data_IF_183330310941
#
_entry.id   IF_183330310941
#
_cell.length_a   1.000
_cell.length_b   1.000
_cell.length_c   1.000
_cell.angle_alpha   90.00
_cell.angle_beta   90.00
_cell.angle_gamma   90.00
#
_symmetry.space_group_name_H-M   'P 1'
#
loop_
_entity.id
_entity.type
_entity.pdbx_description
1 polymer ?
#
# COMPACT_ATOMS: atom_id res chain seq x y z
N UNK A 1 -11.95 10.27 -5.35
CA UNK A 1 -11.70 10.59 -4.00
C UNK A 1 -11.29 9.94 -2.63
N UNK A 2 -12.68 9.62 -2.30
CA UNK A 2 -12.62 8.24 -0.55
C UNK A 2 -11.69 7.21 -1.08
N UNK A 3 -11.38 6.95 -2.05
CA UNK A 3 -10.78 5.57 -2.60
C UNK A 3 -9.09 5.60 -2.06
N UNK A 4 -8.85 7.05 -1.49
CA UNK A 4 -7.73 6.80 -0.82
C UNK A 4 -7.11 6.79 0.29
N UNK A 5 -8.24 6.44 0.93
CA UNK A 5 -8.38 5.77 2.02
C UNK A 5 -7.94 4.50 2.48
N UNK A 6 -8.15 3.97 1.50
CA UNK A 6 -8.06 1.71 1.19
C UNK A 6 -6.67 1.66 0.61
N UNK A 7 -5.86 2.91 0.68
CA UNK A 7 -4.25 2.70 -0.28
C UNK A 7 -4.24 1.43 -1.09
N UNK A 8 -3.21 0.91 -1.09
CA UNK A 8 -3.36 0.35 -2.57
C UNK A 8 -4.51 -0.78 -2.76
N UNK A 9 -5.62 -1.15 -1.97
CA UNK A 9 -6.96 -1.61 -2.44
C UNK A 9 -7.60 -0.27 -3.51
N UNK A 10 -7.58 0.85 -3.02
CA UNK A 10 -8.10 1.64 -3.57
C UNK A 10 -7.50 2.33 -4.82
N UNK A 11 -6.37 2.53 -4.07
CA UNK A 11 -5.46 3.39 -5.97
C UNK A 11 -3.93 3.07 -5.36
N UNK A 12 -2.79 2.37 -6.54
CA UNK A 12 -1.99 1.90 -6.42
C UNK A 12 -0.61 2.97 -5.94
N UNK A 13 -0.94 4.28 -5.99
CA UNK A 13 -0.41 6.01 -6.14
C UNK A 13 -1.40 6.70 -5.66
N UNK A 14 -0.95 7.36 -4.41
CA UNK A 14 -1.97 8.20 -3.94
C UNK A 14 -1.99 9.44 -4.49
N UNK A 15 -3.09 9.34 -5.74
CA UNK A 15 -2.89 10.65 -6.54
C UNK A 15 -4.16 11.98 -5.52
N UNK A 16 -3.80 13.41 -6.51
CA UNK A 16 -4.93 14.08 -5.92
C UNK A 16 -5.80 14.79 -7.16
N UNK A 17 -6.89 14.61 -6.40
CA UNK A 17 -7.40 14.85 -7.66
C UNK A 17 -8.02 16.55 -7.06
N UNK A 18 -8.13 17.59 -8.00
CA UNK A 18 -8.65 18.39 -8.14
C UNK A 18 -9.65 19.24 -8.62
N UNK A 19 -10.29 20.21 -7.73
CA UNK A 19 -11.78 21.17 -8.42
C UNK A 19 -11.70 21.59 -9.60
N UNK A 20 -10.41 21.72 -10.05
CA UNK A 20 -10.36 22.58 -11.59
C UNK A 20 -10.47 22.05 -12.29
N UNK A 21 -10.13 20.09 -12.56
CA UNK A 21 -10.28 19.12 -13.53
C UNK A 21 -12.04 18.78 -13.26
N UNK A 22 -12.35 19.11 -12.38
CA UNK A 22 -13.72 18.62 -11.83
C UNK A 22 -14.55 19.59 -12.27
N UNK A 23 -14.20 20.89 -12.53
CA UNK A 23 -14.99 22.03 -13.23
C UNK A 23 -14.74 22.08 -14.68
N UNK A 24 -13.86 21.90 -15.16
CA UNK A 24 -13.66 21.40 -16.91
C UNK A 24 -14.20 20.16 -16.77
N UNK A 25 -14.46 19.10 -16.46
CA UNK A 25 -15.24 17.82 -16.40
C UNK A 25 -16.50 17.96 -16.85
N UNK A 26 -17.06 19.00 -15.49
CA UNK A 26 -18.54 19.19 -15.39
C UNK A 26 -19.00 20.57 -16.71
N UNK A 27 -18.02 21.76 -16.96
CA UNK A 27 -18.48 22.38 -18.18
C UNK A 27 -18.18 21.28 -19.38
N UNK A 28 -17.29 20.41 -19.90
CA UNK A 28 -17.59 19.72 -21.16
C UNK A 28 -18.47 18.73 -20.77
N UNK A 29 -18.98 17.82 -20.05
CA UNK A 29 -19.82 17.53 -20.15
C UNK A 29 -21.10 18.33 -20.17
N UNK A 30 -22.02 19.66 -19.64
CA UNK A 30 -22.70 20.68 -20.02
C UNK A 30 -22.72 20.72 -21.50
N UNK A 31 -21.46 21.05 -22.17
CA UNK A 31 -21.82 21.23 -23.46
C UNK A 31 -21.68 19.96 -24.82
N UNK A 32 -21.17 19.11 -24.14
CA UNK A 32 -21.98 17.57 -25.19
C UNK A 32 -23.33 17.10 -24.83
N UNK A 33 -23.83 17.34 -23.63
CA UNK A 33 -25.51 17.23 -23.07
C UNK A 33 -26.04 18.37 -24.44
N UNK A 34 -25.88 19.69 -23.95
CA UNK A 34 -26.97 20.75 -25.04
C UNK A 34 -26.30 20.67 -26.42
N UNK A 35 -25.10 20.26 -26.74
CA UNK A 35 -25.10 20.70 -28.13
C UNK A 35 -24.84 19.48 -29.02
N UNK A 36 -25.42 18.01 -28.43
CA UNK A 36 -25.33 16.49 -29.40
C UNK A 36 -26.70 16.34 -28.97
N UNK A 37 -27.44 15.88 -30.38
CA UNK A 37 -28.81 14.99 -30.43
C UNK A 37 -29.20 13.53 -29.55
N UNK A 38 -27.35 13.04 -29.33
CA UNK A 38 -27.30 11.56 -29.23
C UNK A 38 -26.36 12.20 -28.04
N UNK A 39 -26.40 11.49 -26.80
CA UNK A 39 -24.96 11.37 -25.53
C UNK A 39 -23.55 10.35 -26.04
N UNK A 40 -22.62 10.92 -26.05
CA UNK A 40 -21.51 10.36 -26.89
C UNK A 40 -20.86 10.15 -25.62
N UNK A 41 -21.02 8.95 -25.00
CA UNK A 41 -20.77 8.19 -23.87
C UNK A 41 -19.16 8.23 -23.73
N UNK A 42 -18.88 7.73 -24.89
CA UNK A 42 -17.18 7.20 -25.57
C UNK A 42 -16.62 8.44 -25.24
N UNK A 43 -16.93 9.53 -25.68
CA UNK A 43 -16.16 10.76 -25.83
C UNK A 43 -16.38 11.01 -24.46
N UNK A 44 -17.15 11.08 -23.86
CA UNK A 44 -17.08 11.31 -21.89
C UNK A 44 -16.26 10.61 -21.28
N UNK A 45 -16.21 9.49 -21.35
CA UNK A 45 -15.18 8.49 -21.09
C UNK A 45 -13.98 8.94 -21.23
N UNK A 46 -13.44 8.82 -22.65
CA UNK A 46 -11.84 10.01 -22.69
C UNK A 46 -11.75 10.86 -22.31
N UNK A 47 -12.58 11.39 -22.54
CA UNK A 47 -12.41 13.42 -21.72
C UNK A 47 -11.76 13.53 -20.62
N UNK A 48 -12.86 12.96 -19.91
CA UNK A 48 -12.84 12.86 -18.24
C UNK A 48 -11.61 12.02 -17.91
N UNK A 49 -11.52 10.82 -17.99
CA UNK A 49 -10.45 9.60 -18.01
C UNK A 49 -8.84 9.81 -18.37
N UNK A 50 -9.17 10.05 -20.00
CA UNK A 50 -7.78 10.08 -20.51
C UNK A 50 -7.50 11.45 -20.77
N UNK A 51 -8.03 12.27 -20.60
CA UNK A 51 -7.44 13.74 -21.02
C UNK A 51 -7.22 14.95 -19.34
N UNK A 52 -8.34 14.67 -18.84
CA UNK A 52 -8.59 15.58 -17.43
C UNK A 52 -7.84 15.16 -16.22
N UNK A 53 -8.14 13.89 -16.22
CA UNK A 53 -8.05 13.15 -15.10
C UNK A 53 -6.54 12.27 -15.43
N UNK A 54 -6.28 11.93 -16.60
CA UNK A 54 -5.14 10.71 -17.10
C UNK A 54 -3.86 11.06 -17.17
N UNK A 55 -3.53 12.48 -17.15
CA UNK A 55 -2.31 13.31 -16.87
C UNK A 55 -1.67 12.95 -15.57
N UNK A 56 -2.50 12.70 -14.53
CA UNK A 56 -2.39 12.90 -13.09
C UNK A 56 -1.80 11.22 -12.78
N UNK A 57 -2.90 10.52 -13.38
CA UNK A 57 -3.14 9.16 -12.89
C UNK A 57 -2.21 8.27 -13.80
N UNK A 58 -0.86 8.15 -13.27
CA UNK A 58 0.36 7.38 -13.94
C UNK A 58 0.32 6.10 -14.22
N UNK A 59 -0.19 5.42 -13.14
CA UNK A 59 0.06 3.58 -13.23
C UNK A 59 -1.00 3.53 -13.85
N UNK A 60 -0.98 1.80 -15.16
CA UNK A 60 -1.57 1.90 -15.46
C UNK A 60 -3.11 1.24 -15.39
N UNK A 61 -2.93 0.48 -14.43
CA UNK A 61 -3.65 -0.21 -13.60
C UNK A 61 -4.51 0.30 -13.17
N UNK A 62 -4.06 1.74 -12.20
CA UNK A 62 -4.93 2.53 -12.03
C UNK A 62 -6.01 3.32 -12.65
N UNK A 63 -5.46 3.74 -13.90
CA UNK A 63 -5.85 4.38 -15.22
C UNK A 63 -6.97 3.51 -15.67
N UNK A 64 -7.09 2.43 -16.08
CA UNK A 64 -7.81 1.26 -15.76
C UNK A 64 -8.83 1.39 -14.97
N UNK A 65 -8.79 1.35 -13.80
CA UNK A 65 -9.15 1.21 -12.82
C UNK A 65 -10.34 2.85 -12.56
N UNK A 66 -9.82 3.97 -13.13
CA UNK A 66 -10.41 5.37 -13.50
C UNK A 66 -11.65 5.09 -14.20
N UNK A 67 -10.91 4.47 -15.32
CA UNK A 67 -11.98 4.40 -17.12
C UNK A 67 -13.21 3.06 -16.62
N UNK A 68 -12.69 2.35 -15.47
CA UNK A 68 -13.82 1.51 -15.40
C UNK A 68 -14.87 1.94 -14.38
N UNK A 69 -14.46 2.73 -13.66
CA UNK A 69 -15.45 3.44 -12.28
C UNK A 69 -16.22 4.24 -13.23
N UNK A 70 -15.78 5.50 -14.21
CA UNK A 70 -16.13 5.90 -14.91
C UNK A 70 -17.23 5.54 -16.15
N UNK A 71 -17.50 4.68 -16.80
CA UNK A 71 -18.40 3.59 -17.29
C UNK A 71 -19.07 3.32 -16.12
N UNK A 72 -19.13 3.28 -14.89
CA UNK A 72 -20.48 2.48 -14.04
C UNK A 72 -21.67 3.97 -14.41
N UNK A 73 -20.66 5.50 -14.36
CA UNK A 73 -21.94 6.46 -14.22
C UNK A 73 -21.82 7.37 -15.64
N UNK A 74 -21.19 6.92 -16.69
CA UNK A 74 -21.59 7.50 -18.19
C UNK A 74 -22.08 5.69 -19.18
N UNK A 75 -23.02 5.64 -18.82
CA UNK A 75 -23.37 4.71 -19.56
C UNK A 75 -25.41 5.10 -19.91
N UNK A 76 -25.85 4.48 -20.99
CA UNK A 76 -27.18 4.95 -21.30
C UNK A 76 -28.21 4.51 -20.08
N UNK A 77 -27.93 3.24 -19.59
CA UNK A 77 -28.91 2.66 -18.51
C UNK A 77 -28.70 3.58 -17.18
N UNK A 78 -28.27 4.78 -16.92
CA UNK A 78 -27.91 5.56 -15.84
C UNK A 78 -29.21 6.95 -16.00
N UNK A 79 -29.45 7.07 -17.78
CA UNK A 79 -30.28 8.09 -18.39
C UNK A 79 -31.82 7.43 -18.93
N UNK A 80 -31.76 6.05 -19.15
CA UNK A 80 -32.46 5.22 -19.03
C UNK A 80 -33.73 4.86 -18.01
N UNK A 81 -32.99 4.25 -16.76
CA UNK A 81 -33.71 3.18 -15.85
C UNK A 81 -33.59 4.35 -14.79
N UNK A 82 -34.66 4.48 -14.15
CA UNK A 82 -35.33 5.57 -13.15
C UNK A 82 -34.93 4.66 -11.64
N UNK A 83 -34.61 3.23 -11.85
CA UNK A 83 -34.18 2.66 -10.83
C UNK A 83 -32.55 2.35 -10.67
N UNK A 84 -32.03 2.86 -11.74
CA UNK A 84 -30.34 2.90 -12.08
C UNK A 84 -29.80 2.83 -10.36
N UNK A 85 -28.77 1.82 -10.08
CA UNK A 85 -28.32 2.25 -8.53
C UNK A 85 -26.63 1.98 -8.75
N UNK A 86 -25.95 2.56 -8.15
CA UNK A 86 -24.77 2.85 -8.45
C UNK A 86 -23.68 2.01 -7.46
N UNK A 87 -24.74 1.12 -6.46
CA UNK A 87 -24.35 0.46 -5.50
C UNK A 87 -25.19 -0.79 -5.41
N UNK A 88 -24.87 -2.21 -4.76
CA UNK A 88 -25.43 -3.47 -4.73
C UNK A 88 -26.63 -2.98 -3.99
N UNK A 89 -26.55 -2.11 -2.57
CA UNK A 89 -27.12 -2.13 -1.83
C UNK A 89 -28.85 -1.12 -2.28
N UNK A 90 -28.68 -0.75 -3.09
CA UNK A 90 -29.62 0.07 -4.12
C UNK A 90 -29.89 1.54 -2.78
N UNK A 91 -29.21 1.65 -2.13
CA UNK A 91 -29.12 3.04 -1.39
C UNK A 91 -28.91 4.19 -2.39
N UNK A 92 -27.65 3.89 -3.42
CA UNK A 92 -27.24 5.16 -3.51
C UNK A 92 -27.54 4.91 -4.91
N UNK A 93 -28.82 6.13 -5.58
CA UNK A 93 -29.41 5.93 -6.98
C UNK A 93 -29.78 7.70 -7.14
N UNK A 94 -30.25 7.29 -8.21
CA UNK A 94 -30.70 8.72 -8.80
C UNK A 94 -31.93 9.26 -8.33
N UNK A 95 -32.56 10.77 -7.64
CA UNK A 95 -33.43 10.90 -7.29
C UNK A 95 -34.83 11.41 -8.13
N UNK A 96 -36.11 10.59 -7.91
CA UNK A 96 -37.11 11.17 -9.11
C UNK A 96 -37.14 12.59 -8.51
N UNK A 97 -36.79 13.27 -8.20
CA UNK A 97 -36.88 14.56 -7.84
C UNK A 97 -35.16 15.19 -7.72
N UNK A 98 -35.40 15.64 -9.27
CA UNK A 98 -33.92 15.73 -9.97
C UNK A 98 -33.89 17.83 -9.54
N UNK A 99 -34.62 17.96 -8.53
CA UNK A 99 -34.50 19.89 -8.26
C UNK A 99 -33.71 19.77 -6.82
N UNK A 100 -33.17 21.08 -6.99
CA UNK A 100 -31.70 21.31 -6.46
C UNK A 100 -32.42 21.15 -4.52
N UNK A 101 -33.23 21.26 -4.21
CA UNK A 101 -33.77 20.78 -2.86
C UNK A 101 -34.32 19.38 -2.85
N UNK A 102 -34.66 18.88 -3.86
CA UNK A 102 -34.74 17.26 -3.45
C UNK A 102 -33.35 16.30 -3.83
N UNK A 103 -32.63 17.14 -4.41
CA UNK A 103 -31.04 16.32 -4.14
C UNK A 103 -30.65 16.66 -2.76
N UNK A 104 -30.60 17.72 -2.07
CA UNK A 104 -30.05 18.01 -1.06
C UNK A 104 -30.84 17.04 -0.40
N UNK A 105 -31.86 16.93 0.25
CA UNK A 105 -32.96 15.99 0.82
C UNK A 105 -31.96 14.84 0.99
N UNK A 106 -32.19 14.32 -0.46
CA UNK A 106 -31.61 12.85 -0.59
C UNK A 106 -30.25 12.62 -0.20
N UNK A 107 -29.06 13.43 -0.33
CA UNK A 107 -27.82 13.57 -0.01
C UNK A 107 -28.11 13.70 1.62
N UNK A 108 -28.90 14.09 2.58
CA UNK A 108 -29.32 14.23 3.77
C UNK A 108 -29.62 12.71 4.24
N UNK A 109 -30.23 12.01 3.21
CA UNK A 109 -30.74 10.80 3.87
C UNK A 109 -30.12 9.76 3.96
N UNK A 110 -28.30 10.08 3.32
CA UNK A 110 -28.11 8.97 3.04
C UNK A 110 -26.98 8.66 4.30
N UNK A 111 -26.44 7.53 4.64
CA UNK A 111 -25.58 7.54 5.77
C UNK A 111 -24.75 7.86 5.91
N UNK A 112 -24.06 8.61 7.16
CA UNK A 112 -23.41 9.40 7.56
C UNK A 112 -21.25 8.42 7.51
N UNK A 113 -21.61 7.36 7.57
CA UNK A 113 -20.54 5.99 7.22
C UNK A 113 -20.92 5.14 5.77
N UNK A 114 -19.89 5.85 4.84
CA UNK A 114 -20.04 5.25 3.78
C UNK A 114 -19.77 3.50 3.61
N UNK A 115 -20.29 2.69 3.06
CA UNK A 115 -19.94 1.55 3.03
C UNK A 115 -18.70 1.14 1.76
N UNK A 116 -17.96 0.52 1.35
CA UNK A 116 -16.60 0.31 0.60
C UNK A 116 -17.43 -0.25 -0.77
N UNK A 117 -18.70 -0.84 -0.75
CA UNK A 117 -19.17 -0.68 -2.29
C UNK A 117 -19.70 0.11 -2.90
N UNK A 118 -19.93 1.20 -2.22
CA UNK A 118 -20.17 2.50 -3.08
C UNK A 118 -18.74 3.07 -4.22
N UNK A 119 -17.78 2.38 -3.28
CA UNK A 119 -16.40 2.74 -4.15
C UNK A 119 -16.23 1.53 -5.59
N UNK A 120 -16.98 0.93 -5.06
CA UNK A 120 -16.52 -0.40 -5.92
C UNK A 120 -15.63 -1.44 -5.16
N UNK A 121 -15.65 -1.21 -4.23
CA UNK A 121 -14.74 -2.12 -3.07
C UNK A 121 -15.66 -3.15 -2.42
N UNK A 122 -14.93 -4.61 -2.26
CA UNK A 122 -15.50 -5.57 -1.28
C UNK A 122 -15.29 -4.97 0.45
N UNK A 123 -16.56 -5.40 1.34
CA UNK A 123 -16.21 -5.24 2.54
C UNK A 123 -14.97 -5.41 3.72
N UNK A 124 -14.26 -5.95 2.99
CA UNK A 124 -12.77 -6.32 3.79
C UNK A 124 -12.05 -5.44 3.47
N UNK A 125 -12.23 -4.64 2.76
CA UNK A 125 -11.16 -3.42 1.87
C UNK A 125 -11.60 -2.28 3.58
N UNK A 126 -12.45 -2.23 4.23
CA UNK A 126 -12.72 -1.41 5.60
C UNK A 126 -11.86 -2.04 6.69
N UNK A 127 -11.82 -3.54 6.56
CA UNK A 127 -11.40 -4.20 8.07
C UNK A 127 -9.83 -4.22 7.44
N UNK A 128 -9.33 -3.80 6.01
CA UNK A 128 -7.81 -3.67 5.75
C UNK A 128 -7.34 -2.43 6.55
N UNK A 129 -8.66 -1.15 5.71
CA UNK A 129 -8.32 0.68 6.36
C UNK A 129 -8.27 0.25 7.70
N UNK A 130 -8.81 -0.46 8.58
CA UNK A 130 -9.50 -0.06 9.96
C UNK A 130 -8.07 -0.65 10.85
N UNK A 131 -7.68 -1.76 10.29
CA UNK A 131 -6.46 -2.75 10.34
C UNK A 131 -5.37 -1.54 10.44
N UNK A 132 -5.29 -1.32 9.12
CA UNK A 132 -3.76 -0.42 8.77
C UNK A 132 -3.63 1.05 9.54
N UNK A 133 -5.09 2.11 9.87
CA UNK A 133 -5.25 2.67 10.93
C UNK A 133 -4.88 2.42 12.43
N UNK A 134 -5.09 1.39 12.54
CA UNK A 134 -5.06 0.79 14.22
C UNK A 134 -3.34 0.42 14.21
N UNK A 135 -2.93 0.05 13.30
CA UNK A 135 -1.20 -0.32 13.32
C UNK A 135 -0.79 1.32 13.33
N UNK A 136 -1.16 1.94 12.50
CA UNK A 136 -0.18 3.26 12.70
C UNK A 136 -0.74 4.13 14.00
N UNK A 137 -2.19 4.22 14.77
CA UNK A 137 -2.39 4.59 16.01
C UNK A 137 -1.20 4.48 17.14
N UNK A 138 -1.33 2.49 16.56
CA UNK A 138 -0.36 1.93 17.97
C UNK A 138 0.76 2.21 18.03
N UNK A 139 1.19 2.37 16.82
CA UNK A 139 2.79 2.81 16.52
C UNK A 139 3.20 3.94 16.76
N UNK A 140 2.34 4.65 16.71
CA UNK A 140 2.40 6.16 16.78
C UNK A 140 2.54 6.55 18.64
N UNK A 141 1.73 6.05 19.31
CA UNK A 141 1.80 5.40 21.02
C UNK A 141 2.93 5.10 21.27
N UNK A 142 3.17 3.87 20.75
CA UNK A 142 4.21 2.37 20.92
C UNK A 142 6.10 4.12 20.47
N UNK A 143 6.18 5.01 19.99
CA UNK A 143 6.89 5.99 19.11
C UNK A 143 7.01 6.96 20.36
N UNK A 144 5.59 7.48 21.10
CA UNK A 144 5.50 8.64 21.84
C UNK A 144 5.77 7.95 23.48
N UNK A 145 5.59 6.71 23.33
CA UNK A 145 5.84 5.99 25.13
C UNK A 145 7.68 5.78 25.06
N UNK A 146 8.11 5.20 24.42
CA UNK A 146 9.45 4.70 24.34
C UNK A 146 9.92 6.05 24.56
N UNK A 147 9.94 7.85 23.90
CA UNK A 147 10.53 8.71 24.26
C UNK A 147 10.39 9.18 26.03
N UNK A 148 9.65 8.64 26.68
CA UNK A 148 9.02 9.30 28.05
C UNK A 148 9.87 8.04 29.20
N UNK A 149 10.27 6.95 28.81
CA UNK A 149 11.14 6.05 29.40
C UNK A 149 12.39 6.57 29.92
N UNK A 150 13.00 7.12 30.67
CA UNK A 150 14.00 7.52 31.31
C UNK A 150 14.53 6.59 33.06
N UNK A 151 14.05 5.31 32.41
CA UNK A 151 13.73 4.41 33.67
C UNK A 151 14.04 2.90 33.02
N UNK A 152 15.49 1.87 33.72
CA UNK A 152 15.83 0.94 33.71
C UNK A 152 16.83 0.41 32.71
N UNK A 153 17.69 0.83 32.35
CA UNK A 153 18.51 0.60 30.91
C UNK A 153 18.72 -0.68 31.00
N UNK A 154 18.81 -1.68 31.99
CA UNK A 154 19.80 -3.15 32.67
C UNK A 154 18.64 -3.63 32.15
N UNK A 155 17.32 -3.99 32.38
CA UNK A 155 16.47 -5.17 31.97
C UNK A 155 15.92 -4.98 30.53
N UNK A 156 16.15 -3.69 29.96
CA UNK A 156 15.88 -3.46 28.11
C UNK A 156 17.15 -4.03 27.55
N UNK A 157 18.82 -3.76 28.01
CA UNK A 157 19.85 -4.38 27.31
C UNK A 157 19.54 -5.79 27.72
N UNK A 158 19.28 -6.91 28.60
CA UNK A 158 19.68 -8.22 28.77
C UNK A 158 18.40 -8.59 28.18
N UNK A 159 17.15 -7.92 27.97
CA UNK A 159 16.62 -8.62 26.67
C UNK A 159 16.31 -8.62 25.43
N UNK A 160 17.21 -7.77 24.75
CA UNK A 160 17.90 -7.39 23.54
C UNK A 160 19.30 -8.59 23.63
N UNK A 161 19.55 -8.59 23.91
CA UNK A 161 20.58 -9.33 23.92
C UNK A 161 20.50 -10.66 23.50
N UNK A 162 19.43 -11.08 25.07
CA UNK A 162 18.31 -12.63 25.03
C UNK A 162 18.16 -13.14 23.44
N UNK A 163 17.25 -11.57 22.68
CA UNK A 163 16.71 -11.78 21.42
C UNK A 163 17.63 -11.74 19.97
N UNK A 164 18.87 -11.02 20.32
CA UNK A 164 19.94 -11.41 19.24
C UNK A 164 20.80 -12.90 19.28
N UNK A 165 20.68 -13.57 20.94
CA UNK A 165 21.27 -14.72 20.75
C UNK A 165 20.37 -15.57 20.17
N UNK A 166 18.89 -15.78 20.55
CA UNK A 166 17.77 -16.49 20.08
C UNK A 166 18.00 -16.38 18.39
N UNK A 167 17.94 -14.87 17.76
CA UNK A 167 17.77 -14.95 15.84
C UNK A 167 19.26 -15.15 15.70
N UNK A 168 20.76 -15.30 16.36
CA UNK A 168 21.79 -15.63 15.97
C UNK A 168 21.50 -17.07 15.83
N UNK A 169 21.03 -17.91 16.55
CA UNK A 169 20.78 -19.45 16.87
C UNK A 169 20.39 -20.25 15.80
N UNK A 170 18.55 -19.43 15.75
CA UNK A 170 17.74 -19.53 15.04
C UNK A 170 18.59 -19.39 13.07
N UNK A 171 19.67 -18.67 12.74
CA UNK A 171 19.96 -17.95 11.12
C UNK A 171 20.16 -19.06 10.48
N UNK A 172 19.56 -19.44 9.43
CA UNK A 172 20.40 -20.37 8.67
C UNK A 172 21.98 -20.72 8.50
N UNK A 173 22.26 -21.65 8.03
CA UNK A 173 24.07 -21.60 7.41
C UNK A 173 23.88 -21.00 5.95
N UNK A 174 24.71 -20.16 5.60
CA UNK A 174 25.26 -19.96 4.44
C UNK A 174 25.05 -21.50 3.51
N UNK A 175 24.82 -20.84 2.30
CA UNK A 175 24.30 -21.96 1.34
C UNK A 175 25.91 -22.08 0.42
N UNK A 176 26.11 -23.44 0.26
CA UNK A 176 27.56 -23.72 -0.35
C UNK A 176 27.60 -23.27 -1.91
N UNK A 177 28.08 -22.64 -2.59
CA UNK A 177 27.91 -22.14 -3.70
C UNK A 177 28.69 -23.47 -4.85
N UNK A 178 29.65 -23.62 -3.99
CA UNK A 178 30.34 -24.77 -5.31
C UNK A 178 29.53 -25.91 -4.98
N UNK A 179 29.12 -26.82 -3.91
CA UNK A 179 28.03 -27.94 -4.04
C UNK A 179 26.92 -27.44 -4.90
N UNK A 180 26.16 -26.23 -4.47
CA UNK A 180 25.13 -25.91 -5.86
C UNK A 180 25.65 -26.05 -7.14
N UNK A 181 26.81 -24.96 -7.93
CA UNK A 181 27.57 -24.98 -9.29
C UNK A 181 27.80 -26.40 -9.60
N UNK A 182 28.25 -27.56 -8.70
CA UNK A 182 28.64 -28.95 -9.59
C UNK A 182 27.06 -29.02 -9.56
N UNK A 183 25.87 -29.45 -8.65
CA UNK A 183 24.53 -29.85 -8.68
C UNK A 183 23.96 -28.96 -10.31
N UNK A 184 24.03 -28.17 -10.29
CA UNK A 184 23.01 -27.20 -11.55
C UNK A 184 24.29 -26.26 -12.44
N UNK A 185 25.19 -26.82 -13.36
CA UNK A 185 26.01 -26.08 -14.28
C UNK A 185 25.42 -25.04 -14.73
N UNK A 186 25.99 -23.90 -14.91
CA UNK A 186 25.50 -23.40 -16.15
C UNK A 186 25.50 -23.53 -17.18
N UNK A 187 24.28 -24.16 -18.04
CA UNK A 187 24.34 -24.32 -19.30
C UNK A 187 23.10 -23.53 -19.83
N UNK A 188 23.66 -23.65 -21.22
CA UNK A 188 22.70 -22.95 -22.24
C UNK A 188 20.86 -22.89 -22.06
N UNK A 189 20.99 -24.78 -22.17
CA UNK A 189 19.58 -25.16 -22.41
C UNK A 189 18.77 -24.77 -20.80
N UNK A 190 20.13 -24.54 -19.64
CA UNK A 190 18.84 -24.23 -18.65
C UNK A 190 19.43 -23.00 -18.10
N UNK A 191 18.88 -21.94 -18.44
CA UNK A 191 18.81 -20.13 -17.75
C UNK A 191 18.44 -20.22 -16.45
N UNK A 192 17.50 -21.31 -15.44
CA UNK A 192 17.25 -21.14 -14.39
C UNK A 192 18.77 -21.37 -13.78
N UNK A 193 19.45 -22.32 -13.98
CA UNK A 193 20.85 -22.60 -13.09
C UNK A 193 21.36 -21.07 -13.14
N UNK A 194 21.48 -20.33 -13.35
CA UNK A 194 22.37 -18.70 -13.62
C UNK A 194 21.69 -18.04 -12.66
N UNK A 195 20.11 -17.78 -12.97
CA UNK A 195 18.76 -17.46 -12.12
C UNK A 195 19.03 -17.89 -10.18
N UNK A 196 19.49 -19.66 -10.23
CA UNK A 196 19.91 -20.16 -8.76
C UNK A 196 21.14 -19.51 -8.34
N UNK A 197 22.38 -19.72 -9.49
CA UNK A 197 23.17 -19.10 -8.78
C UNK A 197 23.56 -17.72 -8.40
N UNK A 198 22.87 -16.71 -9.08
CA UNK A 198 23.18 -15.18 -8.50
C UNK A 198 22.07 -15.13 -7.27
N UNK A 199 20.80 -15.73 -7.28
CA UNK A 199 20.04 -15.85 -6.19
C UNK A 199 21.01 -16.33 -4.47
N UNK A 200 21.52 -17.26 -4.74
CA UNK A 200 22.00 -17.94 -3.70
C UNK A 200 23.38 -16.66 -3.19
N UNK A 201 24.11 -16.12 -4.17
CA UNK A 201 24.83 -15.85 -3.54
C UNK A 201 24.25 -13.98 -2.99
N UNK A 202 22.98 -13.54 -3.80
CA UNK A 202 22.25 -12.68 -2.87
C UNK A 202 21.68 -12.85 -1.36
N UNK A 203 21.49 -14.49 -1.52
CA UNK A 203 21.30 -14.61 -0.03
C UNK A 203 22.12 -14.67 1.23
N UNK A 204 23.43 -15.33 0.33
CA UNK A 204 24.61 -15.32 1.25
C UNK A 204 25.29 -13.72 1.95
N UNK A 205 24.87 -12.81 0.43
CA UNK A 205 25.38 -11.82 0.78
C UNK A 205 24.55 -11.09 2.04
N UNK A 206 23.10 -11.01 2.34
CA UNK A 206 22.33 -10.83 3.17
C UNK A 206 22.49 -11.23 4.15
N UNK A 207 22.25 -12.95 4.16
CA UNK A 207 22.44 -13.44 5.82
C UNK A 207 24.14 -13.11 6.40
N UNK A 208 24.84 -12.84 5.59
CA UNK A 208 26.33 -12.40 5.76
C UNK A 208 26.44 -11.03 6.88
N UNK A 209 25.28 -10.28 6.06
CA UNK A 209 25.39 -8.67 6.60
C UNK A 209 24.70 -8.77 7.52
N UNK A 210 23.82 -9.86 8.26
CA UNK A 210 23.03 -9.69 9.49
C UNK A 210 23.62 -9.97 10.05
N UNK A 211 24.12 -11.34 9.75
CA UNK A 211 25.14 -12.13 10.70
C UNK A 211 26.36 -11.20 11.55
N UNK A 212 26.51 -10.26 10.50
CA UNK A 212 27.87 -9.33 11.04
C UNK A 212 27.19 -8.25 11.56
N UNK A 213 26.02 -8.14 11.78
CA UNK A 213 25.37 -6.56 12.47
C UNK A 213 25.13 -7.44 13.59
N UNK A 214 23.95 -8.32 13.70
CA UNK A 214 23.79 -9.00 14.83
C UNK A 214 25.22 -9.24 15.71
N UNK A 215 26.04 -10.01 14.87
CA UNK A 215 27.58 -10.04 16.04
C UNK A 215 27.88 -9.01 16.73
N UNK A 216 27.73 -7.48 15.87
CA UNK A 216 28.63 -6.13 16.74
C UNK A 216 27.73 -6.03 17.34
N UNK A 217 26.37 -5.63 16.84
CA UNK A 217 25.45 -5.04 18.18
C UNK A 217 25.22 -5.88 19.60
N UNK A 218 25.99 -7.03 19.44
CA UNK A 218 26.07 -8.24 20.70
C UNK A 218 27.07 -7.69 21.48
N UNK A 219 28.33 -7.48 20.75
CA UNK A 219 29.28 -6.56 21.34
C UNK A 219 28.99 -5.60 21.55
N UNK A 220 28.56 -4.34 21.32
CA UNK A 220 28.36 -3.31 21.31
C UNK A 220 27.51 -3.27 22.35
N UNK A 221 26.22 -3.92 22.90
CA UNK A 221 25.28 -3.90 23.90
C UNK A 221 25.86 -4.76 24.92
N UNK A 222 27.35 -4.87 25.06
CA UNK A 222 28.01 -5.97 26.11
C UNK A 222 28.65 -4.49 26.59
N UNK A 223 29.31 -3.79 25.81
CA UNK A 223 30.10 -2.70 26.08
C UNK A 223 31.17 -3.00 25.77
N UNK A 224 31.87 -3.92 24.63
CA UNK A 224 32.96 -4.44 23.91
C UNK A 224 33.53 -3.36 23.00
N UNK A 225 32.47 -2.50 22.49
CA UNK A 225 32.72 -2.01 21.07
C UNK A 225 31.77 -0.97 21.22
N UNK A 226 32.68 0.35 21.10
CA UNK A 226 31.54 1.48 20.97
C UNK A 226 29.92 1.47 19.84
N UNK A 227 29.15 1.85 20.23
CA UNK A 227 27.78 1.69 20.07
C UNK A 227 27.85 3.07 18.79
N UNK A 228 27.48 2.75 17.31
CA UNK A 228 27.53 3.48 16.49
C UNK A 228 25.87 4.08 15.96
N UNK A 229 25.42 5.10 15.63
CA UNK A 229 24.11 5.28 15.08
C UNK A 229 23.17 4.01 14.56
N UNK A 230 24.22 3.35 13.28
CA UNK A 230 23.40 2.45 13.00
C UNK A 230 23.03 0.82 13.32
N UNK A 231 24.14 0.67 14.17
CA UNK A 231 23.61 -0.37 15.77
C UNK A 231 22.54 0.16 16.89
N UNK A 232 22.41 1.65 16.65
CA UNK A 232 21.43 1.95 17.58
C UNK A 232 19.73 1.72 16.93
N UNK A 233 20.28 2.32 15.70
CA UNK A 233 18.96 1.92 14.85
C UNK A 233 18.46 0.30 14.31
N UNK A 234 19.47 -0.49 14.40
CA UNK A 234 18.92 -1.93 14.25
C UNK A 234 18.80 -2.46 15.86
N UNK A 235 19.53 -1.77 17.01
CA UNK A 235 18.86 -2.30 18.59
C UNK A 235 17.59 -1.88 18.76
N UNK A 236 17.28 -0.21 18.35
CA UNK A 236 16.07 0.10 18.42
C UNK A 236 15.25 -0.71 17.58
N UNK A 237 15.00 -1.19 16.12
CA UNK A 237 14.35 -1.76 15.14
C UNK A 237 14.12 -3.43 16.07
N UNK A 238 15.26 -4.16 16.46
CA UNK A 238 14.95 -5.38 16.71
C UNK A 238 14.16 -5.63 17.99
N UNK A 239 14.25 -4.38 19.33
CA UNK A 239 13.40 -4.09 20.49
C UNK A 239 11.84 -4.28 19.92
N UNK A 240 11.74 -3.49 18.81
CA UNK A 240 10.31 -2.60 18.15
C UNK A 240 9.56 -4.11 16.89
N UNK A 241 10.26 -5.20 16.65
CA UNK A 241 10.51 -6.21 15.82
C UNK A 241 10.09 -5.77 14.55
N UNK A 242 10.91 -4.71 13.92
CA UNK A 242 10.61 -3.98 12.68
C UNK A 242 12.41 -4.22 12.26
N UNK A 243 12.31 -4.61 10.50
CA UNK A 243 13.33 -4.49 10.09
C UNK A 243 14.04 -3.32 9.81
N UNK A 244 15.59 -3.34 10.03
CA UNK A 244 16.16 -2.31 10.23
C UNK A 244 16.61 -1.88 8.87
N UNK A 245 16.71 -0.62 8.47
CA UNK A 245 16.94 0.04 6.92
C UNK A 245 18.44 -0.46 6.68
N UNK A 246 19.52 -0.80 7.12
CA UNK A 246 20.76 -1.57 6.59
C UNK A 246 20.22 -2.52 5.90
N UNK A 247 19.60 -3.58 6.55
CA UNK A 247 18.92 -4.99 6.70
C UNK A 247 17.81 -5.05 4.88
N UNK A 248 17.11 -3.76 5.13
CA UNK A 248 16.33 -3.76 4.17
C UNK A 248 16.52 -3.46 2.81
N UNK A 249 17.80 -2.62 2.96
CA UNK A 249 18.31 -2.51 1.34
C UNK A 249 19.21 -3.42 1.17
N UNK A 250 19.26 -4.40 1.29
CA UNK A 250 19.89 -5.72 0.87
C UNK A 250 18.90 -7.00 0.92
N UNK A 251 17.65 -6.66 1.22
CA UNK A 251 16.75 -7.58 1.18
C UNK A 251 15.41 -7.84 0.45
N UNK A 252 14.85 -8.76 -0.15
CA UNK A 252 13.50 -8.49 -0.78
C UNK A 252 12.29 -7.32 -0.33
N UNK A 253 11.57 -6.82 -0.73
CA UNK A 253 10.32 -5.94 0.02
C UNK A 253 9.99 -6.84 0.98
N UNK A 254 9.88 -6.36 1.97
CA UNK A 254 8.87 -7.49 3.18
C UNK A 254 8.24 -6.84 4.26
N UNK A 255 7.14 -6.78 3.90
CA UNK A 255 6.02 -6.29 5.14
C UNK A 255 6.13 -7.20 6.76
N UNK A 256 6.62 -8.20 6.65
CA UNK A 256 6.96 -9.52 7.67
C UNK A 256 7.59 -8.80 9.18
N UNK A 257 7.00 -8.36 10.27
CA UNK A 257 8.07 -8.32 11.47
C UNK A 257 8.72 -9.23 11.51
N UNK A 258 9.59 -9.01 12.22
CA UNK A 258 11.31 -10.05 12.85
C UNK A 258 10.67 -11.27 13.69
#
# INVERSE_FOLDING_TARGET
>A
QERKQYGPLGWNIPYEFNLSDLNISMKQLQMFLNDYSEIPFNALIYLTGECNYGGRVTDDKDRRLMVSLLKNYYNSKVVLDDKYSFSPSKIYHITENTSLQGIQAYIQSLPLNNTPEIFGLHDNADLAKNVNETRRVLGNILLTAAMSSESKGGDVEAKNIQIIDELIDKFPPQFDQEAAAKKYPIIYEQSMNTVLKQELIRYNRLTGAIKKSLGEDRKAVKGFIVMTAEMEEVNTSILFGKIPRSWASKSYPSLKQI
#
